data_IF_499984676410
#
_entry.id   IF_499984676410
#
_cell.length_a   1.000
_cell.length_b   1.000
_cell.length_c   1.000
_cell.angle_alpha   90.00
_cell.angle_beta   90.00
_cell.angle_gamma   90.00
#
_symmetry.space_group_name_H-M   'P 1'
#
loop_
_entity.id
_entity.type
_entity.pdbx_description
1 polymer ?
#
# COMPACT_ATOMS: atom_id res chain seq x y z
N UNK A 1 4.76 -11.04 14.47
CA UNK A 1 4.59 -9.91 13.54
C UNK A 1 4.27 -10.72 12.29
N UNK A 2 3.14 -10.18 11.48
CA UNK A 2 2.98 -10.20 10.65
C UNK A 2 3.16 -9.32 9.12
N UNK A 3 3.83 -9.59 8.22
CA UNK A 3 4.10 -8.88 7.02
C UNK A 3 3.03 -8.89 5.78
N UNK A 4 2.42 -8.02 5.38
CA UNK A 4 1.74 -8.16 4.68
C UNK A 4 2.27 -7.41 2.94
N UNK A 5 2.94 -8.53 1.82
CA UNK A 5 3.14 -7.80 1.22
C UNK A 5 2.33 -7.49 0.28
N UNK A 6 2.34 -5.82 -1.15
CA UNK A 6 1.33 -5.68 -1.74
C UNK A 6 1.98 -5.28 -2.93
N UNK A 7 1.60 -5.40 -3.96
CA UNK A 7 2.43 -5.41 -5.23
C UNK A 7 1.02 -4.62 -5.86
N UNK A 8 0.80 -3.13 -6.35
CA UNK A 8 -0.05 -2.24 -7.30
C UNK A 8 0.18 -2.67 -8.44
N UNK A 9 0.13 -3.16 -9.77
CA UNK A 9 -0.34 -3.01 -11.16
C UNK A 9 -0.74 -2.04 -11.46
N UNK A 10 -0.01 -0.74 -11.73
CA UNK A 10 -0.58 0.99 -12.56
C UNK A 10 -0.88 0.09 -13.77
N UNK A 11 -2.38 1.11 -14.11
CA UNK A 11 -2.39 1.37 -15.75
C UNK A 11 -1.35 1.78 -16.18
N UNK A 12 -0.88 1.41 -17.91
CA UNK A 12 0.63 2.15 -18.84
C UNK A 12 0.52 3.47 -18.19
N UNK A 13 1.36 4.11 -17.51
CA UNK A 13 1.94 5.27 -17.90
C UNK A 13 1.02 5.86 -16.50
N UNK A 14 0.93 5.60 -15.37
CA UNK A 14 -0.30 5.92 -14.12
C UNK A 14 0.78 5.50 -12.47
N UNK A 15 1.64 5.02 -12.89
CA UNK A 15 2.36 4.96 -11.85
C UNK A 15 3.12 6.06 -11.04
N UNK A 16 2.96 6.99 -11.72
CA UNK A 16 3.38 8.34 -10.89
C UNK A 16 2.55 9.04 -10.21
N UNK A 17 1.06 8.79 -11.18
CA UNK A 17 -0.09 9.35 -10.16
C UNK A 17 0.08 8.11 -8.85
N UNK A 18 0.04 7.23 -8.96
CA UNK A 18 0.10 6.22 -7.72
C UNK A 18 0.87 6.92 -6.86
N UNK A 19 2.67 7.00 -7.17
CA UNK A 19 3.44 7.83 -5.96
C UNK A 19 2.86 8.80 -5.60
N UNK A 20 2.36 9.66 -6.19
CA UNK A 20 2.15 11.06 -5.86
C UNK A 20 1.20 10.75 -4.65
N UNK A 21 0.33 10.11 -4.91
CA UNK A 21 -1.27 9.86 -4.37
C UNK A 21 -0.47 9.29 -2.88
N UNK A 22 0.43 8.30 -3.13
CA UNK A 22 1.11 7.61 -1.72
C UNK A 22 1.73 9.07 -1.03
N UNK A 23 2.86 9.72 -1.29
CA UNK A 23 3.38 10.61 -1.24
C UNK A 23 2.95 11.99 -0.44
N UNK A 24 1.92 12.07 -1.10
CA UNK A 24 1.17 13.33 -0.58
C UNK A 24 -0.26 13.29 0.26
N UNK A 25 -0.77 12.04 0.28
CA UNK A 25 -2.29 11.67 0.62
C UNK A 25 -2.06 10.59 1.79
N UNK A 26 -1.80 8.82 1.04
CA UNK A 26 -1.92 7.46 1.76
C UNK A 26 -0.70 7.86 3.18
N UNK A 27 0.38 8.15 3.41
CA UNK A 27 0.73 7.53 4.07
C UNK A 27 0.94 8.45 5.62
N UNK A 28 0.36 10.25 5.15
CA UNK A 28 -0.26 10.59 6.07
C UNK A 28 -1.49 10.29 6.68
N UNK A 29 -2.79 9.73 6.20
CA UNK A 29 -3.56 9.89 6.54
C UNK A 29 -3.05 7.81 7.27
N UNK A 30 -2.49 7.20 6.76
CA UNK A 30 -1.59 5.86 7.72
C UNK A 30 -1.08 6.27 8.96
N UNK A 31 -0.35 7.21 8.79
CA UNK A 31 0.18 7.48 10.14
C UNK A 31 -0.67 7.80 11.44
N UNK A 32 -1.94 8.38 10.84
CA UNK A 32 -2.74 8.73 12.14
C UNK A 32 -4.19 7.42 11.96
N UNK A 33 -3.98 6.49 11.34
CA UNK A 33 -4.25 5.00 11.82
C UNK A 33 -2.96 4.05 11.96
N UNK A 34 -2.04 4.50 12.68
CA UNK A 34 -1.38 3.74 13.39
C UNK A 34 -0.50 2.51 12.06
N UNK A 35 -1.36 2.81 10.69
CA UNK A 35 -0.62 1.56 9.87
C UNK A 35 0.99 1.67 9.65
N UNK A 36 1.92 0.63 9.64
CA UNK A 36 2.94 1.21 9.34
C UNK A 36 3.73 -0.40 8.47
N UNK A 37 4.62 1.27 7.95
CA UNK A 37 5.65 0.43 6.42
C UNK A 37 6.83 -0.15 7.26
N UNK A 38 7.26 -1.51 6.30
CA UNK A 38 8.47 -1.48 6.48
C UNK A 38 9.16 -1.45 5.23
N UNK A 39 8.79 -1.08 4.23
CA UNK A 39 9.47 0.01 2.75
C UNK A 39 8.23 -0.37 1.29
N UNK A 40 8.90 0.44 0.65
CA UNK A 40 8.21 1.02 -0.68
C UNK A 40 9.38 0.76 -1.92
N UNK A 41 9.00 0.09 -3.00
CA UNK A 41 10.00 -0.12 -3.82
C UNK A 41 9.20 0.29 -5.18
N UNK A 42 9.81 0.70 -6.52
CA UNK A 42 9.39 0.33 -7.71
C UNK A 42 10.39 -0.12 -8.28
N UNK A 43 9.82 -1.40 -9.58
CA UNK A 43 10.56 -2.06 -10.00
C UNK A 43 11.50 -1.87 -11.37
N UNK A 44 12.46 -1.56 -10.88
CA UNK A 44 13.73 -1.19 -12.02
C UNK A 44 13.62 -2.58 -12.97
N UNK A 45 14.00 -3.40 -12.44
CA UNK A 45 14.20 -4.91 -13.66
C UNK A 45 13.00 -5.49 -13.36
N UNK A 46 12.36 -6.29 -14.14
CA UNK A 46 11.24 -7.51 -13.12
C UNK A 46 10.30 -7.69 -14.45
N UNK A 47 8.75 -8.11 -14.02
CA UNK A 47 7.82 -8.32 -13.93
C UNK A 47 7.51 -7.40 -15.26
N UNK A 48 7.26 -6.16 -14.51
CA UNK A 48 6.88 -5.06 -14.71
C UNK A 48 7.70 -3.87 -13.69
N UNK A 49 7.85 -2.47 -14.92
CA UNK A 49 8.66 -1.31 -14.16
C UNK A 49 7.08 -0.66 -13.84
N UNK A 50 5.63 -0.85 -14.11
CA UNK A 50 4.39 -0.43 -13.92
C UNK A 50 4.02 -0.77 -11.93
N UNK A 51 4.77 -1.44 -11.59
CA UNK A 51 4.65 -1.77 -10.34
C UNK A 51 4.87 -0.91 -9.05
N UNK A 52 4.10 -0.67 -7.96
CA UNK A 52 4.64 -0.55 -6.52
C UNK A 52 4.38 -1.79 -5.53
N UNK A 53 5.73 -1.78 -5.73
CA UNK A 53 5.75 -3.41 -4.28
C UNK A 53 5.92 -2.35 -2.83
N UNK A 54 5.23 -2.80 -1.71
CA UNK A 54 5.52 -2.48 -0.24
C UNK A 54 5.05 -3.25 0.65
N UNK A 55 5.55 -3.48 1.77
CA UNK A 55 5.30 -4.26 2.91
C UNK A 55 4.88 -3.42 4.30
N UNK A 56 3.43 -3.96 4.74
CA UNK A 56 3.09 -3.37 5.80
C UNK A 56 3.44 -4.51 7.00
N UNK A 57 3.15 -3.69 8.46
CA UNK A 57 3.81 -4.62 9.44
C UNK A 57 2.39 -4.60 10.53
N UNK A 58 2.53 -5.98 11.21
CA UNK A 58 1.20 -6.29 12.02
C UNK A 58 1.02 -6.60 12.87
N UNK A 59 0.75 -6.88 14.40
CA UNK A 59 0.88 -7.19 15.56
C UNK A 59 0.06 -8.51 15.21
N UNK A 60 -0.84 -8.76 14.53
CA UNK A 60 -2.50 -9.65 14.31
C UNK A 60 -2.87 -9.41 12.72
N UNK A 61 -3.61 -10.18 12.67
CA UNK A 61 -4.51 -10.14 11.05
C UNK A 61 -5.55 -9.23 11.98
N UNK A 62 -6.42 -9.98 13.38
CA UNK A 62 -6.97 -8.74 13.92
C UNK A 62 -6.85 -7.33 13.72
N UNK A 63 -5.74 -6.60 14.11
CA UNK A 63 -5.21 -5.32 13.99
C UNK A 63 -5.04 -4.82 12.55
N UNK A 64 -4.71 -5.83 11.72
CA UNK A 64 -4.70 -5.83 10.33
C UNK A 64 -6.37 -5.40 9.70
N UNK A 65 -7.15 -6.15 9.98
CA UNK A 65 -8.25 -5.65 9.71
C UNK A 65 -9.05 -4.61 10.44
N UNK A 66 -9.16 -4.23 11.41
CA UNK A 66 -9.32 -3.16 12.21
C UNK A 66 -8.86 -2.16 11.73
N UNK A 67 -7.84 -1.79 11.67
CA UNK A 67 -6.68 -0.53 10.91
C UNK A 67 -7.36 -0.45 9.32
N UNK A 68 -7.18 -1.59 8.70
CA UNK A 68 -7.73 -1.26 7.16
C UNK A 68 -9.02 -0.59 6.80
N UNK A 69 -10.17 -1.11 7.92
CA UNK A 69 -11.51 -1.07 8.20
C UNK A 69 -11.45 0.46 7.99
N UNK A 70 -10.89 0.62 9.94
CA UNK A 70 -10.45 2.40 9.28
C UNK A 70 -9.95 3.15 8.57
N UNK A 71 -9.07 2.83 8.03
CA UNK A 71 -8.38 3.55 6.87
C UNK A 71 -9.64 3.46 5.77
N UNK A 72 -10.36 2.47 5.25
CA UNK A 72 -11.10 2.22 4.30
C UNK A 72 -12.50 3.86 4.25
N UNK A 73 -12.89 3.50 5.60
CA UNK A 73 -13.64 4.77 5.86
C UNK A 73 -13.19 5.98 6.05
N UNK A 74 -12.21 6.19 6.20
CA UNK A 74 -12.01 7.55 6.46
C UNK A 74 -12.44 8.61 5.31
N UNK A 75 -12.75 9.55 5.75
CA UNK A 75 -13.70 10.49 5.08
C UNK A 75 -12.37 11.20 4.12
N UNK A 76 -11.53 11.42 4.67
CA UNK A 76 -10.19 12.21 3.75
C UNK A 76 -10.32 11.34 2.64
N UNK A 77 -9.68 10.11 3.03
CA UNK A 77 -8.91 9.20 2.59
C UNK A 77 -10.09 8.92 1.26
N UNK A 78 -11.62 8.44 1.28
CA UNK A 78 -12.53 8.46 0.10
C UNK A 78 -12.50 9.73 -0.62
N UNK A 79 -12.36 11.25 -0.27
CA UNK A 79 -12.54 12.37 -1.01
C UNK A 79 -11.15 12.46 -2.10
N UNK A 80 -10.12 12.20 -1.01
CA UNK A 80 -8.92 11.85 -2.00
C UNK A 80 -8.32 10.90 -3.10
N UNK A 81 -9.27 10.01 -2.87
CA UNK A 81 -9.28 8.99 -3.76
C UNK A 81 -9.71 9.08 -5.00
N UNK A 82 -11.20 9.72 -4.61
CA UNK A 82 -12.01 10.14 -5.69
C UNK A 82 -11.35 11.14 -6.50
N UNK A 83 -10.64 12.41 -5.52
CA UNK A 83 -10.19 13.23 -6.83
C UNK A 83 -9.05 12.85 -7.79
N UNK A 84 -7.96 11.45 -7.13
CA UNK A 84 -6.89 11.48 -7.76
C UNK A 84 -7.50 10.19 -8.99
N UNK A 85 -8.74 9.50 -8.60
CA UNK A 85 -8.88 8.23 -9.63
C UNK A 85 -10.27 9.02 -10.50
N UNK A 86 -9.81 10.51 -10.71
CA UNK A 86 -11.20 11.12 -11.28
C UNK A 86 -11.28 10.57 -13.02
N UNK A 87 -10.15 10.81 -13.27
CA UNK A 87 -9.69 10.12 -14.34
C UNK A 87 -9.96 8.85 -15.25
N UNK A 88 -10.58 7.87 -13.85
CA UNK A 88 -10.58 6.63 -14.29
C UNK A 88 -9.44 5.67 -13.24
N UNK A 89 -9.33 4.18 -13.00
CA UNK A 89 -8.69 3.27 -11.71
C UNK A 89 -7.03 3.95 -12.22
N UNK A 90 -6.25 3.82 -11.42
CA UNK A 90 -5.16 4.02 -11.40
C UNK A 90 -4.06 2.63 -11.62
N UNK A 91 -4.93 1.82 -10.19
CA UNK A 91 -4.02 0.08 -9.96
C UNK A 91 -5.18 -0.52 -11.39
N UNK A 92 -4.34 -1.32 -11.92
CA UNK A 92 -5.33 -2.64 -12.54
C UNK A 92 -5.50 -3.60 -12.17
N UNK A 93 -4.51 -4.17 -10.95
CA UNK A 93 -4.61 -5.24 -10.20
C UNK A 93 -3.63 -4.87 -8.82
N UNK A 94 -4.06 -5.71 -8.04
CA UNK A 94 -3.04 -5.93 -6.76
C UNK A 94 -3.38 -7.72 -6.37
N UNK A 95 -1.90 -7.71 -6.16
CA UNK A 95 -1.41 -8.69 -5.60
C UNK A 95 -1.48 -8.76 -4.09
N UNK A 96 -1.42 -9.34 -2.78
CA UNK A 96 -1.35 -9.06 -2.08
C UNK A 96 -0.64 -11.15 -1.25
N UNK A 97 0.05 -10.77 -0.27
CA UNK A 97 0.76 -11.78 0.68
C UNK A 97 0.78 -11.77 2.03
N UNK A 98 0.62 -12.76 3.07
CA UNK A 98 1.06 -12.79 4.55
C UNK A 98 2.13 -13.38 4.64
N UNK A 99 3.36 -12.67 5.15
CA UNK A 99 4.51 -13.41 5.30
C UNK A 99 4.48 -13.46 6.45
N UNK A 100 5.28 -14.57 7.18
CA UNK A 100 5.74 -14.97 8.88
C UNK A 100 7.26 -14.53 8.36
N UNK A 101 8.50 -13.69 9.31
CA UNK A 101 9.31 -13.54 9.28
C UNK A 101 10.50 -14.83 9.50
N UNK A 102 11.28 -15.29 9.20
CA UNK A 102 11.83 -16.26 9.81
C UNK A 102 12.90 -15.92 11.02
N UNK A 103 13.34 -17.03 11.90
CA UNK A 103 14.27 -16.16 12.60
C UNK A 103 15.55 -15.14 12.76
N UNK A 104 15.91 -15.50 11.41
CA UNK A 104 17.49 -14.84 10.58
C UNK A 104 17.06 -13.58 9.59
N UNK A 105 15.34 -13.34 10.04
CA UNK A 105 15.06 -12.31 8.92
C UNK A 105 15.37 -10.91 10.30
N UNK A 106 16.08 -9.66 9.39
CA UNK A 106 16.46 -8.63 9.64
C UNK A 106 15.18 -7.85 10.24
N UNK A 107 14.25 -7.90 9.36
CA UNK A 107 12.51 -7.18 9.40
C UNK A 107 12.27 -8.22 10.98
N UNK A 108 11.38 -7.41 11.52
CA UNK A 108 10.68 -8.08 13.21
C UNK A 108 9.58 -8.68 13.22
#
# INVERSE_FOLDING_TARGET
MLHELRVYRCLTGLLPNLLARFETVTLGIWARHGIRQAGFWTTVIGPSNQDLTYLLAWDSMAEREQKWAAFQADPEWIEKRAVTERDGPIVANIETAFLQPTSFSSVP
#
